data_IF_673078220677
#
_entry.id   IF_673078220677
#
_cell.length_a   1.000
_cell.length_b   1.000
_cell.length_c   1.000
_cell.angle_alpha   90.00
_cell.angle_beta   90.00
_cell.angle_gamma   90.00
#
_symmetry.space_group_name_H-M   'P 1'
#
loop_
_entity.id
_entity.type
_entity.pdbx_description
1 polymer ?
#
# COMPACT_ATOMS: atom_id res chain seq x y z
N UNK A 1 -18.68 13.44 -16.02
CA UNK A 1 -18.15 12.42 -14.66
C UNK A 1 -18.21 10.85 -15.21
N UNK A 2 -16.90 10.64 -15.16
CA UNK A 2 -17.10 9.04 -15.48
C UNK A 2 -17.94 8.04 -14.08
N UNK A 3 -18.68 7.35 -14.08
CA UNK A 3 -19.41 6.67 -12.98
C UNK A 3 -18.64 5.58 -12.43
N UNK A 4 -18.79 5.18 -11.24
CA UNK A 4 -17.68 4.05 -10.89
C UNK A 4 -17.48 2.69 -11.71
N UNK A 5 -18.51 2.48 -12.14
CA UNK A 5 -18.32 1.59 -13.36
C UNK A 5 -17.52 1.79 -14.67
N UNK A 6 -17.54 3.36 -15.23
CA UNK A 6 -16.15 3.54 -15.78
C UNK A 6 -14.94 3.38 -15.12
N UNK A 7 -14.87 3.96 -13.89
CA UNK A 7 -13.53 3.91 -13.30
C UNK A 7 -13.18 2.44 -13.25
N UNK A 8 -14.14 1.36 -13.10
CA UNK A 8 -13.85 0.43 -12.48
C UNK A 8 -13.54 -0.49 -14.24
N UNK A 9 -14.14 -0.21 -15.22
CA UNK A 9 -13.59 -0.48 -16.51
C UNK A 9 -11.64 -0.34 -16.95
N UNK A 10 -11.54 1.20 -16.27
CA UNK A 10 -10.56 1.57 -16.93
C UNK A 10 -9.48 0.90 -16.09
N UNK A 11 -9.49 0.89 -14.87
CA UNK A 11 -9.04 -0.15 -13.57
C UNK A 11 -8.37 -1.57 -14.25
N UNK A 12 -9.30 -1.92 -14.41
CA UNK A 12 -9.22 -3.38 -15.19
C UNK A 12 -8.43 -3.23 -16.65
N UNK A 13 -8.65 -2.26 -17.75
CA UNK A 13 -7.90 -2.39 -18.51
C UNK A 13 -6.22 -1.84 -18.16
N UNK A 14 -5.92 -1.23 -17.16
CA UNK A 14 -4.53 -1.18 -16.50
C UNK A 14 -4.01 -1.66 -15.86
N UNK A 15 -4.96 -2.88 -15.69
CA UNK A 15 -4.77 -4.10 -14.72
C UNK A 15 -4.11 -5.02 -15.57
N UNK A 16 -5.00 -5.39 -16.84
CA UNK A 16 -4.47 -5.87 -17.78
C UNK A 16 -2.80 -5.38 -18.47
N UNK A 17 -2.89 -4.28 -18.72
CA UNK A 17 -1.87 -4.00 -19.45
C UNK A 17 -0.29 -3.74 -18.52
N UNK A 18 -0.39 -3.30 -17.43
CA UNK A 18 0.70 -4.07 -15.98
C UNK A 18 0.83 -5.09 -15.33
N UNK A 19 -0.52 -6.09 -15.42
CA UNK A 19 -0.47 -6.71 -14.40
C UNK A 19 -0.78 -6.72 -13.28
N UNK A 20 -1.12 -8.21 -12.91
CA UNK A 20 -1.56 -8.35 -11.21
C UNK A 20 -0.18 -7.84 -10.27
N UNK A 21 1.12 -8.22 -10.89
CA UNK A 21 2.07 -8.17 -10.28
C UNK A 21 2.60 -6.64 -9.81
N UNK A 22 2.79 -6.51 -11.10
CA UNK A 22 3.07 -5.19 -10.80
C UNK A 22 2.71 -3.70 -9.85
N UNK A 23 1.14 -3.58 -10.30
CA UNK A 23 0.41 -3.30 -8.75
C UNK A 23 1.01 -3.28 -7.39
N UNK A 24 1.34 -3.78 -6.70
CA UNK A 24 1.35 -4.11 -5.58
C UNK A 24 2.55 -3.45 -5.62
N UNK A 25 3.80 -3.54 -6.50
CA UNK A 25 5.43 -3.40 -6.29
C UNK A 25 5.23 -1.83 -6.53
N UNK A 26 4.64 -1.16 -7.27
CA UNK A 26 4.03 0.28 -7.36
C UNK A 26 3.80 0.64 -6.62
N UNK A 27 2.80 -0.04 -5.85
CA UNK A 27 2.09 0.53 -4.52
C UNK A 27 2.71 0.61 -2.96
N UNK A 28 3.41 -0.21 -3.33
CA UNK A 28 4.70 -0.44 -2.11
C UNK A 28 5.55 0.72 -2.00
N UNK A 29 6.35 0.99 -3.49
CA UNK A 29 7.12 2.36 -3.72
C UNK A 29 6.58 3.56 -3.03
N UNK A 30 5.68 3.54 -4.14
CA UNK A 30 4.86 4.95 -3.78
C UNK A 30 4.41 5.14 -2.74
N UNK A 31 3.99 4.05 -1.58
CA UNK A 31 3.39 4.39 0.27
C UNK A 31 4.61 4.45 0.61
N UNK A 32 6.08 4.04 0.27
CA UNK A 32 6.94 4.00 1.05
C UNK A 32 7.65 5.57 0.93
N UNK A 33 7.68 6.17 -0.37
CA UNK A 33 8.14 7.65 -0.19
C UNK A 33 6.70 8.50 0.34
N UNK A 34 5.80 8.34 0.00
CA UNK A 34 4.69 9.26 0.35
C UNK A 34 4.85 9.24 1.97
N UNK A 35 4.99 8.07 2.74
CA UNK A 35 5.27 7.88 4.13
C UNK A 35 6.17 8.77 4.50
N UNK A 36 7.54 8.78 4.08
CA UNK A 36 8.87 9.35 4.47
C UNK A 36 8.58 11.11 4.22
N UNK A 37 7.71 11.31 3.07
CA UNK A 37 7.77 12.69 2.42
C UNK A 37 6.82 13.24 3.56
N UNK A 38 5.69 12.79 3.97
CA UNK A 38 4.53 12.82 4.78
C UNK A 38 5.38 13.19 6.78
N UNK A 39 6.52 11.92 6.97
CA UNK A 39 7.20 11.78 8.02
C UNK A 39 8.08 13.48 7.86
N UNK A 40 8.95 13.72 6.94
CA UNK A 40 9.59 14.69 7.06
C UNK A 40 8.41 16.48 7.07
N UNK A 41 7.69 16.80 6.23
CA UNK A 41 6.57 17.31 6.54
C UNK A 41 6.06 18.04 7.88
N UNK A 42 5.92 16.64 8.96
CA UNK A 42 5.82 16.33 10.41
C UNK A 42 7.10 16.56 11.35
N UNK A 43 7.99 16.49 10.96
CA UNK A 43 9.49 16.64 11.75
C UNK A 43 9.53 18.12 11.66
N UNK A 44 8.88 18.88 10.94
CA UNK A 44 8.94 20.48 11.00
C UNK A 44 7.84 20.79 12.10
N UNK A 45 7.00 20.24 12.82
CA UNK A 45 6.02 20.91 13.78
C UNK A 45 5.53 19.46 14.88
N UNK A 46 7.04 20.07 15.69
CA UNK A 46 6.90 19.30 16.60
C UNK A 46 5.67 18.36 17.87
N UNK A 47 4.71 17.97 17.42
CA UNK A 47 3.67 17.11 18.16
C UNK A 47 3.47 15.56 17.19
N UNK A 48 3.99 14.88 18.27
CA UNK A 48 2.71 13.74 18.37
C UNK A 48 2.37 12.62 16.98
N UNK A 49 2.65 12.03 16.47
CA UNK A 49 2.62 10.49 16.13
C UNK A 49 3.00 9.38 15.72
N UNK A 50 3.69 8.85 16.70
CA UNK A 50 4.37 7.34 15.85
C UNK A 50 3.35 6.49 15.68
N UNK A 51 2.93 6.07 14.41
CA UNK A 51 2.00 4.57 14.72
C UNK A 51 2.05 4.24 13.64
N UNK A 52 2.29 2.96 13.30
CA UNK A 52 2.07 2.10 12.19
C UNK A 52 2.55 1.67 10.89
N UNK A 53 3.52 0.89 10.73
CA UNK A 53 3.84 0.04 9.63
C UNK A 53 4.78 -1.08 10.02
N UNK A 54 5.07 -1.35 11.04
CA UNK A 54 5.38 -3.10 11.21
C UNK A 54 4.01 -3.68 11.29
N UNK A 55 3.94 -4.40 10.35
CA UNK A 55 3.07 -5.85 10.10
C UNK A 55 3.35 -6.85 9.10
N UNK A 56 4.78 -7.29 9.39
CA UNK A 56 5.47 -8.73 8.50
C UNK A 56 4.23 -9.72 9.49
N UNK A 57 3.01 -10.05 8.43
CA UNK A 57 1.81 -11.15 8.30
C UNK A 57 2.69 -12.35 7.63
N UNK A 58 3.91 -12.83 8.19
CA UNK A 58 4.48 -14.11 8.17
C UNK A 58 3.34 -14.55 8.24
N UNK A 59 2.93 -16.22 7.80
CA UNK A 59 1.75 -17.08 8.14
C UNK A 59 2.38 -18.08 8.92
N UNK A 60 1.74 -18.30 9.85
CA UNK A 60 2.39 -19.46 10.85
C UNK A 60 2.30 -20.15 10.96
N UNK A 61 3.00 -20.83 11.07
CA UNK A 61 3.90 -22.49 10.64
C UNK A 61 2.53 -22.82 11.63
N UNK A 62 2.24 -24.46 10.87
CA UNK A 62 1.35 -25.24 11.40
C UNK A 62 2.10 -26.25 12.02
N UNK A 63 2.66 -26.15 13.14
CA UNK A 63 3.32 -26.95 14.19
C UNK A 63 3.49 -27.24 15.38
N UNK A 64 2.24 -27.96 16.01
CA UNK A 64 2.38 -28.97 16.55
C UNK A 64 1.27 -28.97 17.21
N UNK A 65 0.76 -30.36 17.75
CA UNK A 65 -0.24 -31.15 18.80
C UNK A 65 -1.29 -32.44 18.02
N UNK A 66 -0.93 -33.34 18.59
CA UNK A 66 -0.21 -34.41 19.01
C UNK A 66 -0.26 -35.73 18.69
#
# INVERSE_FOLDING_TARGET
MPGPTELLIILVIVFFLFGAKRLPDLAKGLGKSITNFKAGLNEEQPDETETTAQQEAEPPPKEKTG
#
